data_IF_286661184870
#
_entry.id   IF_286661184870
#
_cell.length_a   1.000
_cell.length_b   1.000
_cell.length_c   1.000
_cell.angle_alpha   90.00
_cell.angle_beta   90.00
_cell.angle_gamma   90.00
#
_symmetry.space_group_name_H-M   'P 1'
#
loop_
_entity.id
_entity.type
_entity.pdbx_description
1 polymer ?
#
# COMPACT_ATOMS: atom_id res chain seq x y z
N UNK A 1 -3.30 15.36 13.44
CA UNK A 1 -2.19 14.19 12.99
C UNK A 1 -1.63 13.81 14.50
N UNK A 2 -0.82 12.76 14.78
CA UNK A 2 -0.29 12.21 15.85
C UNK A 2 1.16 11.78 15.05
N UNK A 3 2.10 12.38 16.28
CA UNK A 3 3.34 11.72 15.95
C UNK A 3 3.98 11.51 17.21
N UNK A 4 4.81 10.23 17.27
CA UNK A 4 5.84 9.67 18.33
C UNK A 4 6.86 10.05 17.38
N UNK A 5 7.81 10.17 18.72
CA UNK A 5 9.55 10.57 18.86
C UNK A 5 9.83 9.99 19.70
N UNK A 6 11.11 9.12 19.33
CA UNK A 6 11.43 8.37 20.45
C UNK A 6 13.50 9.54 20.80
N UNK A 7 13.21 9.90 21.84
CA UNK A 7 13.94 10.33 22.39
C UNK A 7 15.07 9.49 23.81
N UNK A 8 16.43 9.09 23.33
CA UNK A 8 17.06 8.58 24.37
C UNK A 8 17.36 9.61 25.61
N UNK A 9 17.91 10.68 25.32
CA UNK A 9 18.71 11.62 26.02
C UNK A 9 17.11 12.52 27.20
N UNK A 10 17.21 12.34 28.53
CA UNK A 10 16.27 12.54 29.30
C UNK A 10 15.89 14.69 29.40
N UNK A 11 17.27 15.48 28.84
CA UNK A 11 16.90 16.70 29.57
C UNK A 11 17.86 17.73 29.37
N UNK A 12 18.74 17.29 28.11
CA UNK A 12 19.78 18.53 28.30
C UNK A 12 19.24 19.43 27.23
N UNK A 13 18.47 19.60 26.45
CA UNK A 13 17.68 20.41 25.87
C UNK A 13 16.08 20.20 25.42
N UNK A 14 15.56 20.08 26.69
CA UNK A 14 14.23 19.79 26.11
C UNK A 14 13.26 20.85 25.88
N UNK A 15 13.06 22.10 26.44
CA UNK A 15 12.29 23.00 25.99
C UNK A 15 12.62 23.81 24.47
N UNK A 16 14.23 23.46 24.35
CA UNK A 16 14.70 24.22 22.36
C UNK A 16 13.56 23.29 21.53
N UNK A 17 13.72 21.45 22.31
CA UNK A 17 13.04 20.70 21.66
C UNK A 17 11.62 20.57 21.48
N UNK A 18 11.19 21.41 22.50
CA UNK A 18 9.22 21.45 22.41
C UNK A 18 9.43 22.46 21.70
N UNK A 19 9.68 23.41 21.43
CA UNK A 19 9.31 25.16 21.05
C UNK A 19 9.93 24.74 19.68
N UNK A 20 10.94 24.25 19.08
CA UNK A 20 11.39 23.68 17.91
C UNK A 20 9.83 22.83 17.08
N UNK A 21 9.20 21.59 17.91
CA UNK A 21 8.03 21.37 17.77
C UNK A 21 6.42 22.33 17.57
N UNK A 22 6.56 22.64 18.54
CA UNK A 22 5.83 24.07 18.67
C UNK A 22 5.82 25.15 17.40
N UNK A 23 6.83 25.79 16.69
CA UNK A 23 7.27 26.16 15.48
C UNK A 23 6.68 26.15 14.87
N UNK A 24 6.56 24.15 14.67
CA UNK A 24 6.13 23.40 13.26
C UNK A 24 4.80 23.42 13.61
N UNK A 25 3.71 23.89 14.52
CA UNK A 25 2.36 23.62 14.79
C UNK A 25 2.24 22.44 15.38
N UNK A 26 3.16 21.56 16.15
CA UNK A 26 2.74 20.74 16.72
C UNK A 26 2.90 20.72 18.61
N UNK A 27 1.59 20.45 19.23
CA UNK A 27 1.59 20.73 20.35
C UNK A 27 1.92 19.21 21.25
N UNK A 28 2.49 19.41 22.44
CA UNK A 28 3.23 18.21 23.07
C UNK A 28 1.57 17.59 23.99
N UNK A 29 1.51 16.07 23.74
CA UNK A 29 0.18 15.57 24.46
C UNK A 29 0.69 14.78 25.71
N UNK A 30 1.72 13.85 25.66
CA UNK A 30 2.25 13.14 26.42
C UNK A 30 3.72 12.68 26.46
N UNK A 31 4.65 12.46 27.16
CA UNK A 31 5.97 11.76 27.28
C UNK A 31 5.41 10.16 28.33
N UNK A 32 6.00 9.13 27.34
CA UNK A 32 5.97 7.93 28.05
C UNK A 32 7.34 7.07 27.65
N UNK A 33 7.95 6.74 28.76
CA UNK A 33 9.51 6.45 28.87
C UNK A 33 10.63 7.31 28.26
N UNK A 34 10.83 7.11 27.21
CA UNK A 34 11.31 7.83 25.94
C UNK A 34 11.07 8.05 24.42
N UNK A 35 9.46 8.03 24.81
CA UNK A 35 9.36 8.34 23.61
C UNK A 35 7.92 9.71 23.87
N UNK A 36 7.80 10.60 23.48
CA UNK A 36 7.27 12.07 23.14
C UNK A 36 5.99 11.73 22.20
N UNK A 37 4.78 11.81 22.31
CA UNK A 37 3.98 12.21 21.70
C UNK A 37 3.23 13.33 21.22
N UNK A 38 3.35 13.59 20.22
CA UNK A 38 2.88 15.13 19.61
C UNK A 38 2.21 14.74 19.06
N UNK A 39 1.10 15.87 18.50
CA UNK A 39 -0.80 16.23 18.22
C UNK A 39 -0.28 17.79 17.05
N UNK A 40 -0.77 17.49 15.56
CA UNK A 40 -1.34 18.67 15.11
C UNK A 40 -2.41 18.39 14.63
N UNK A 41 -3.28 20.20 15.27
CA UNK A 41 -4.44 20.37 14.65
C UNK A 41 -4.22 20.33 13.12
N UNK A 42 -5.44 18.95 12.66
CA UNK A 42 -5.64 18.72 11.10
C UNK A 42 -6.23 19.93 10.70
N UNK A 43 -5.66 20.56 9.74
CA UNK A 43 -6.58 21.76 8.99
C UNK A 43 -8.00 20.56 8.16
N UNK A 44 -9.14 21.02 8.76
CA UNK A 44 -10.13 19.96 7.75
C UNK A 44 -10.10 20.48 6.04
N UNK A 45 -9.12 19.11 5.87
CA UNK A 45 -9.17 19.09 4.15
C UNK A 45 -7.21 18.43 4.44
N UNK A 46 -6.36 18.44 5.29
CA UNK A 46 -5.41 17.85 5.18
C UNK A 46 -5.37 16.85 6.12
N UNK A 47 -6.66 16.18 6.80
CA UNK A 47 -7.20 14.94 7.23
C UNK A 47 -7.01 13.80 6.47
N UNK A 48 -6.36 13.74 4.94
CA UNK A 48 -6.30 12.77 4.35
C UNK A 48 -5.25 12.18 5.34
N UNK A 49 -5.33 11.08 5.99
CA UNK A 49 -4.77 9.79 6.87
C UNK A 49 -4.33 9.38 5.59
N UNK A 50 -2.71 9.75 5.26
CA UNK A 50 -2.30 9.33 4.15
C UNK A 50 -1.54 8.19 4.48
N UNK A 51 -1.82 6.92 3.76
CA UNK A 51 -1.07 5.71 3.83
C UNK A 51 -1.49 4.69 3.68
N UNK A 52 -3.02 4.13 4.11
CA UNK A 52 -3.31 3.05 4.19
C UNK A 52 -4.69 2.29 3.07
N UNK A 53 -5.48 3.37 2.73
CA UNK A 53 -6.43 3.22 1.82
C UNK A 53 -6.11 3.29 0.01
N UNK A 54 -6.16 4.26 -0.06
CA UNK A 54 -6.04 5.00 -1.51
C UNK A 54 -4.54 4.79 -2.06
N UNK A 55 -3.32 4.91 -1.22
CA UNK A 55 -2.23 4.46 -1.75
C UNK A 55 -2.24 2.97 -1.72
N UNK A 56 -2.73 2.03 -1.17
CA UNK A 56 -2.61 0.88 -1.41
C UNK A 56 -3.59 0.34 -2.43
N UNK A 57 -4.27 0.81 -3.01
CA UNK A 57 -4.89 0.94 -4.27
C UNK A 57 -4.45 1.21 -5.46
N UNK A 58 -3.47 1.92 -5.51
CA UNK A 58 -2.88 2.79 -5.94
C UNK A 58 -1.04 1.32 -6.61
N UNK A 59 -0.98 1.17 -5.24
CA UNK A 59 0.37 -0.20 -5.47
C UNK A 59 -0.26 -1.71 -6.29
N UNK A 60 -1.20 -1.35 -5.20
CA UNK A 60 -1.81 -2.77 -6.07
C UNK A 60 -2.76 -2.74 -7.08
N UNK A 61 -2.50 -1.37 -8.09
CA UNK A 61 -2.86 -1.23 -9.47
C UNK A 61 -1.77 -1.38 -10.35
N UNK A 62 -0.56 -0.46 -9.92
CA UNK A 62 0.92 -1.06 -10.68
C UNK A 62 1.38 -2.39 -10.31
N UNK A 63 1.09 -2.97 -9.53
CA UNK A 63 1.77 -4.30 -9.26
C UNK A 63 1.04 -5.33 -9.96
N UNK A 64 -0.73 -5.30 -10.27
CA UNK A 64 -1.47 -5.54 -11.11
C UNK A 64 -1.03 -5.70 -12.72
N UNK A 65 -0.69 -3.90 -13.10
CA UNK A 65 -0.65 -3.85 -14.61
C UNK A 65 0.76 -4.18 -14.71
N UNK A 66 2.25 -4.40 -14.04
CA UNK A 66 3.16 -4.38 -14.23
C UNK A 66 3.43 -5.98 -13.98
N UNK A 67 2.49 -7.39 -13.49
CA UNK A 67 2.73 -8.32 -13.42
C UNK A 67 1.72 -9.04 -14.19
N UNK A 68 0.39 -8.78 -13.87
CA UNK A 68 -0.73 -9.18 -14.54
C UNK A 68 -1.03 -9.02 -16.41
N UNK A 69 -0.39 -7.93 -16.74
CA UNK A 69 -0.71 -7.80 -17.97
C UNK A 69 0.48 -8.99 -18.71
N UNK A 70 1.82 -8.60 -18.06
CA UNK A 70 2.43 -9.76 -18.89
C UNK A 70 2.49 -11.23 -18.83
N UNK A 71 1.94 -11.60 -17.65
CA UNK A 71 1.53 -12.54 -18.23
C UNK A 71 0.31 -13.66 -18.51
N UNK A 72 -0.26 -12.56 -18.82
CA UNK A 72 -1.34 -12.90 -19.69
C UNK A 72 -1.39 -13.13 -21.00
N UNK A 73 -0.13 -11.84 -21.43
CA UNK A 73 0.82 -11.54 -23.15
C UNK A 73 1.10 -12.96 -23.15
N UNK A 74 1.85 -13.65 -22.09
CA UNK A 74 3.05 -14.36 -22.61
C UNK A 74 2.04 -15.92 -22.70
N UNK A 75 1.32 -16.12 -21.91
CA UNK A 75 -0.21 -16.88 -21.86
C UNK A 75 -0.64 -17.19 -23.51
N UNK A 76 -1.01 -15.85 -23.68
CA UNK A 76 -1.55 -15.45 -25.17
C UNK A 76 -0.90 -15.94 -26.52
N UNK A 77 0.51 -15.81 -26.00
CA UNK A 77 1.83 -16.05 -27.18
C UNK A 77 1.88 -18.07 -26.70
N UNK A 78 1.78 -18.38 -25.82
CA UNK A 78 1.59 -19.83 -24.90
C UNK A 78 0.69 -20.67 -26.26
N UNK A 79 -0.90 -20.38 -25.69
CA UNK A 79 -1.26 -20.62 -26.48
C UNK A 79 -1.66 -20.68 -28.01
N UNK A 80 -1.30 -19.91 -28.64
CA UNK A 80 -1.26 -19.57 -30.08
C UNK A 80 -0.11 -20.86 -31.17
N UNK A 81 1.05 -20.78 -30.35
CA UNK A 81 1.89 -21.58 -30.40
C UNK A 81 1.83 -23.22 -29.96
N UNK A 82 1.38 -23.21 -28.99
CA UNK A 82 0.79 -24.38 -28.30
C UNK A 82 -0.21 -25.63 -28.80
N UNK A 83 -1.11 -24.56 -29.11
CA UNK A 83 -2.63 -25.24 -29.52
C UNK A 83 -2.16 -25.52 -31.06
N UNK A 84 -1.87 -25.94 -31.74
CA UNK A 84 -1.21 -26.37 -33.20
C UNK A 84 -0.51 -27.57 -32.35
N UNK A 85 0.35 -27.67 -31.48
CA UNK A 85 1.21 -29.21 -31.47
C UNK A 85 0.59 -30.14 -30.38
N UNK A 86 -0.12 -29.51 -29.46
CA UNK A 86 -0.41 -30.29 -27.66
C UNK A 86 -1.62 -29.86 -27.50
N UNK A 87 -2.92 -30.01 -28.09
CA UNK A 87 -3.90 -29.24 -27.75
C UNK A 87 -4.76 -29.61 -26.33
N UNK A 88 -4.34 -31.09 -25.86
CA UNK A 88 -4.94 -31.34 -24.81
C UNK A 88 -4.28 -30.92 -23.45
N UNK A 89 -3.07 -30.61 -23.52
CA UNK A 89 -1.72 -29.95 -22.33
C UNK A 89 -2.25 -28.71 -22.20
N UNK A 90 -2.28 -28.38 -23.19
CA UNK A 90 -2.94 -26.78 -23.06
C UNK A 90 -4.60 -26.30 -22.44
N UNK A 91 -4.99 -27.18 -22.50
CA UNK A 91 -6.42 -26.97 -22.06
C UNK A 91 -6.64 -27.73 -20.71
N UNK A 92 -5.86 -28.05 -20.59
CA UNK A 92 -5.39 -28.88 -19.18
C UNK A 92 -4.85 -27.25 -18.48
N UNK A 93 -3.96 -27.31 -18.59
CA UNK A 93 -3.33 -25.40 -17.85
C UNK A 93 -4.27 -24.72 -18.03
N UNK A 94 -5.49 -24.24 -19.58
CA UNK A 94 -6.17 -23.40 -19.35
C UNK A 94 -7.37 -23.62 -18.31
N UNK A 95 -7.33 -24.55 -17.60
CA UNK A 95 -8.90 -25.37 -17.05
C UNK A 95 -8.49 -24.05 -15.61
N UNK A 96 -6.90 -24.14 -15.45
CA UNK A 96 -6.35 -24.06 -13.89
C UNK A 96 -6.61 -22.45 -14.00
N UNK A 97 -5.89 -22.29 -15.03
CA UNK A 97 -5.11 -21.03 -15.13
C UNK A 97 -6.42 -19.76 -15.37
N UNK A 98 -7.66 -20.10 -15.93
CA UNK A 98 -8.82 -19.35 -16.44
C UNK A 98 -9.47 -18.48 -15.08
N UNK A 99 -9.29 -19.95 -14.34
CA UNK A 99 -10.36 -19.40 -12.87
C UNK A 99 -9.68 -18.55 -11.96
N UNK A 100 -8.27 -18.94 -11.87
CA UNK A 100 -7.49 -18.13 -10.93
C UNK A 100 -7.23 -16.58 -11.84
N UNK A 101 -7.38 -16.34 -12.68
CA UNK A 101 -7.20 -14.94 -13.32
C UNK A 101 -8.47 -14.33 -12.94
N UNK A 102 -9.74 -14.70 -13.45
CA UNK A 102 -11.23 -14.48 -12.90
C UNK A 102 -10.94 -14.24 -11.09
N UNK A 103 -10.96 -14.77 -10.47
CA UNK A 103 -10.35 -14.91 -8.89
C UNK A 103 -9.85 -13.39 -8.65
N UNK A 104 -8.11 -13.11 -9.18
CA UNK A 104 -7.46 -12.00 -9.43
C UNK A 104 -8.46 -11.24 -9.68
N UNK A 105 -9.04 -11.17 -10.78
CA UNK A 105 -9.51 -10.20 -11.31
C UNK A 105 -10.64 -9.33 -10.65
N UNK A 106 -11.76 -10.59 -10.10
CA UNK A 106 -12.80 -10.26 -9.28
C UNK A 106 -12.51 -9.78 -7.65
N UNK A 107 -11.04 -10.16 -7.12
CA UNK A 107 -10.82 -9.77 -6.26
C UNK A 107 -10.12 -8.35 -6.01
N UNK A 108 -9.74 -8.05 -7.29
CA UNK A 108 -8.79 -6.89 -7.54
C UNK A 108 -10.22 -5.64 -8.31
N UNK A 109 -11.42 -6.17 -8.71
CA UNK A 109 -12.61 -5.29 -8.73
C UNK A 109 -13.23 -4.84 -7.73
N UNK A 110 -13.73 -5.71 -6.41
CA UNK A 110 -14.02 -5.69 -5.17
C UNK A 110 -13.05 -4.76 -4.29
N UNK A 111 -11.91 -4.64 -4.46
CA UNK A 111 -10.91 -3.74 -3.69
C UNK A 111 -10.80 -2.51 -4.33
N UNK A 112 -11.07 -2.25 -5.66
CA UNK A 112 -11.22 -1.33 -6.53
C UNK A 112 -12.54 0.06 -6.01
N UNK A 113 -13.74 -0.78 -5.86
CA UNK A 113 -14.77 -0.80 -5.60
C UNK A 113 -15.25 -0.13 -4.29
N UNK A 114 -14.67 -0.77 -3.10
CA UNK A 114 -14.69 -0.10 -2.16
C UNK A 114 -14.11 0.93 -1.60
#
# INVERSE_FOLDING_TARGET
>A
MYQVDFKKAKNKDRENYLHMYEEYGWEFVVSCQNFNIFRKPAKMGELELYGDRENKVEFVKTIFQRRYLPSLGLYGILLGTSLRSRPGFVLGISIIYIPLLLLLGIRFYRMVKE
#
